data_IF_875364037988
#
_entry.id   IF_875364037988
#
_cell.length_a   1.000
_cell.length_b   1.000
_cell.length_c   1.000
_cell.angle_alpha   90.00
_cell.angle_beta   90.00
_cell.angle_gamma   90.00
#
_symmetry.space_group_name_H-M   'P 1'
#
loop_
_entity.id
_entity.type
_entity.pdbx_description
1 polymer ?
#
# COMPACT_ATOMS: atom_id res chain seq x y z
N UNK A 1 -8.45 -11.80 -14.57
CA UNK A 1 -7.33 -12.61 -14.28
C UNK A 1 -6.98 -12.55 -12.76
N UNK A 2 -6.42 -14.04 -12.24
CA UNK A 2 -6.26 -13.28 -10.66
C UNK A 2 -5.23 -14.04 -9.78
N UNK A 3 -4.04 -13.18 -9.67
CA UNK A 3 -3.11 -13.07 -8.73
C UNK A 3 -2.88 -13.63 -7.39
N UNK A 4 -2.30 -15.20 -7.04
CA UNK A 4 -1.93 -15.13 -6.19
C UNK A 4 -0.84 -14.52 -5.09
N UNK A 5 -0.69 -13.77 -3.82
CA UNK A 5 0.36 -13.07 -3.62
C UNK A 5 0.81 -14.40 -2.22
N UNK A 6 1.67 -14.57 -2.22
CA UNK A 6 2.38 -15.32 -0.62
C UNK A 6 3.58 -14.43 -0.07
N UNK A 7 3.09 -14.00 1.37
CA UNK A 7 4.08 -13.72 1.85
C UNK A 7 4.59 -14.10 3.84
N UNK A 8 5.70 -13.71 4.12
CA UNK A 8 6.11 -13.74 5.04
C UNK A 8 6.33 -13.22 5.94
N UNK A 9 5.51 -12.85 6.78
CA UNK A 9 5.58 -11.48 8.09
C UNK A 9 6.49 -11.82 8.76
N UNK A 10 8.02 -10.68 8.78
CA UNK A 10 8.97 -10.05 9.65
C UNK A 10 8.61 -10.59 10.93
N UNK A 11 7.56 -10.43 11.73
CA UNK A 11 7.67 -10.95 13.33
C UNK A 11 6.01 -11.92 13.09
N UNK A 12 6.68 -13.24 14.02
CA UNK A 12 5.76 -13.93 14.01
C UNK A 12 4.69 -13.97 14.96
N UNK A 13 4.92 -12.58 15.65
CA UNK A 13 4.11 -12.27 17.22
C UNK A 13 3.61 -11.02 17.17
N UNK A 14 2.60 -11.09 17.54
CA UNK A 14 2.21 -9.54 18.13
C UNK A 14 1.95 -9.09 19.81
N UNK A 15 2.43 -7.82 19.90
CA UNK A 15 2.04 -7.76 21.41
C UNK A 15 0.43 -7.21 21.39
N UNK A 16 0.28 -7.74 22.79
CA UNK A 16 -1.27 -8.29 23.19
C UNK A 16 -1.11 -8.43 24.84
N UNK A 17 -1.90 -7.31 25.16
CA UNK A 17 -1.76 -7.49 26.55
C UNK A 17 -0.25 -7.25 27.33
N UNK A 18 0.40 -6.51 27.02
CA UNK A 18 1.78 -6.20 26.86
C UNK A 18 2.84 -7.41 27.22
N UNK A 19 2.18 -8.45 26.51
CA UNK A 19 3.31 -9.25 26.01
C UNK A 19 2.86 -9.82 24.34
N UNK A 20 4.29 -10.47 23.59
CA UNK A 20 4.37 -10.79 22.90
C UNK A 20 3.49 -12.32 22.47
N UNK A 21 2.96 -12.09 21.95
CA UNK A 21 1.62 -13.32 21.83
C UNK A 21 2.28 -13.87 20.21
N UNK A 22 2.18 -15.57 19.43
CA UNK A 22 2.09 -15.76 18.42
C UNK A 22 1.21 -15.58 17.72
N UNK A 23 1.27 -15.13 16.63
CA UNK A 23 0.39 -14.71 15.20
C UNK A 23 -0.81 -16.24 15.46
N UNK A 24 -1.80 -16.23 15.89
CA UNK A 24 -2.96 -17.11 15.51
C UNK A 24 -3.90 -17.49 14.00
N UNK A 25 -4.11 -18.56 13.64
CA UNK A 25 -4.72 -18.55 12.62
C UNK A 25 -5.93 -17.79 12.36
N UNK A 26 -6.20 -17.19 11.59
CA UNK A 26 -7.67 -16.26 11.78
C UNK A 26 -7.88 -15.08 12.43
N UNK A 27 -6.55 -14.29 12.60
CA UNK A 27 -6.33 -13.33 12.66
C UNK A 27 -6.79 -12.36 11.03
N UNK A 28 -7.01 -11.41 11.70
CA UNK A 28 -7.36 -10.10 10.11
C UNK A 28 -5.91 -10.26 9.70
N UNK A 29 -5.31 -10.13 8.83
CA UNK A 29 -3.74 -9.29 8.25
C UNK A 29 -4.40 -8.20 7.18
N UNK A 30 -3.92 -7.09 7.23
CA UNK A 30 -3.78 -5.77 6.05
C UNK A 30 -2.60 -5.59 5.53
N UNK A 31 -2.19 -5.65 3.88
CA UNK A 31 -1.52 -5.11 3.19
C UNK A 31 -1.29 -4.49 2.22
N UNK A 32 -0.68 -3.42 1.64
CA UNK A 32 -1.09 -2.55 0.61
C UNK A 32 0.09 -3.14 -0.12
N UNK A 33 -0.56 -3.40 -1.83
CA UNK A 33 0.17 -3.53 -2.82
C UNK A 33 0.52 -3.01 -3.44
N UNK A 34 1.61 -2.01 -3.57
CA UNK A 34 1.86 -0.50 -4.67
C UNK A 34 2.38 -1.18 -5.84
N UNK A 35 1.76 -1.04 -6.70
CA UNK A 35 1.90 -1.52 -7.98
C UNK A 35 2.38 -0.39 -9.19
N UNK A 36 3.00 0.62 -8.65
CA UNK A 36 2.79 2.15 -9.38
C UNK A 36 4.98 2.24 -9.29
N UNK A 37 4.92 2.47 -10.55
CA UNK A 37 6.27 2.92 -11.44
C UNK A 37 6.71 4.29 -11.61
N UNK A 38 5.46 5.11 -11.39
CA UNK A 38 5.69 6.77 -11.40
C UNK A 38 6.77 7.44 -10.95
N UNK A 39 7.73 7.70 -12.01
CA UNK A 39 8.45 8.56 -11.53
C UNK A 39 8.28 9.71 -10.44
N UNK A 40 8.33 9.90 -9.30
CA UNK A 40 8.41 10.84 -8.51
C UNK A 40 8.17 12.41 -9.03
N UNK A 41 8.96 13.14 -9.94
CA UNK A 41 8.42 14.11 -10.61
C UNK A 41 7.50 14.43 -11.78
N UNK A 42 7.06 12.74 -12.20
CA UNK A 42 5.91 12.86 -13.05
C UNK A 42 4.88 13.09 -11.59
N UNK A 43 4.50 12.88 -10.70
CA UNK A 43 3.48 13.16 -9.60
C UNK A 43 3.76 14.65 -9.34
N UNK A 44 4.52 15.22 -9.20
CA UNK A 44 4.63 16.57 -8.45
C UNK A 44 4.11 17.52 -9.76
N UNK A 45 3.77 16.97 -11.36
CA UNK A 45 3.89 17.92 -12.32
C UNK A 45 2.26 17.66 -12.67
N UNK A 46 1.73 16.57 -12.24
CA UNK A 46 0.14 16.25 -12.49
C UNK A 46 -0.82 17.75 -12.08
N UNK A 47 -0.63 18.03 -10.68
CA UNK A 47 -1.39 19.50 -10.35
C UNK A 47 -1.29 20.68 -11.40
N UNK A 48 -0.23 20.54 -11.93
CA UNK A 48 0.10 21.86 -12.78
C UNK A 48 -0.55 21.37 -14.25
N UNK A 49 -0.44 20.55 -14.71
CA UNK A 49 -1.12 19.94 -16.10
C UNK A 49 -2.69 20.48 -15.97
N UNK A 50 -3.14 19.83 -14.44
CA UNK A 50 -4.87 20.14 -14.30
C UNK A 50 -5.65 21.86 -14.28
N UNK A 51 -4.13 22.76 -14.15
CA UNK A 51 -4.59 23.82 -14.16
C UNK A 51 -4.54 24.97 -15.17
N UNK A 52 -3.69 24.00 -16.46
CA UNK A 52 -3.71 24.53 -17.79
C UNK A 52 -4.79 24.12 -18.52
N UNK A 53 -5.52 23.11 -18.01
CA UNK A 53 -6.45 22.21 -18.98
C UNK A 53 -7.64 23.19 -18.53
N UNK A 54 -8.09 23.76 -17.89
CA UNK A 54 -9.14 24.97 -17.77
C UNK A 54 -8.97 26.33 -18.73
N UNK A 55 -9.22 26.23 -20.01
CA UNK A 55 -8.93 27.19 -21.05
C UNK A 55 -10.14 26.58 -22.27
N UNK A 56 -11.66 26.95 -21.57
CA UNK A 56 -12.73 26.62 -22.01
C UNK A 56 -12.49 27.08 -23.75
N UNK A 57 -12.25 26.41 -24.90
CA UNK A 57 -12.77 26.95 -26.41
C UNK A 57 -14.03 27.01 -26.49
#
# INVERSE_FOLDING_TARGET
>A
PVYRIVVRPERQTVTAYGRPMPLQPGMQLEADVIIDRRRLIEWVFDPLYTLTGKWNG
#
